data_IF_700393504560
#
_entry.id   IF_700393504560
#
_cell.length_a   1.000
_cell.length_b   1.000
_cell.length_c   1.000
_cell.angle_alpha   90.00
_cell.angle_beta   90.00
_cell.angle_gamma   90.00
#
_symmetry.space_group_name_H-M   'P 1'
#
loop_
_entity.id
_entity.type
_entity.pdbx_description
1 polymer ?
#
# COMPACT_ATOMS: atom_id res chain seq x y z
N UNK A 1 0.55 -22.88 12.24
CA UNK A 1 0.30 -22.17 11.53
C UNK A 1 0.81 -20.66 11.43
N UNK A 2 1.11 -20.59 10.31
CA UNK A 2 2.08 -19.07 9.74
C UNK A 2 1.26 -17.64 10.54
N UNK A 3 2.03 -16.71 10.57
CA UNK A 3 1.54 -15.69 10.85
C UNK A 3 0.65 -15.22 9.69
N UNK A 4 0.73 -15.26 8.38
CA UNK A 4 0.03 -15.19 7.05
C UNK A 4 -1.06 -16.11 7.48
N UNK A 5 -1.12 -16.88 7.99
CA UNK A 5 -2.39 -17.82 8.09
C UNK A 5 -3.37 -17.66 8.97
N UNK A 6 -2.85 -17.07 10.22
CA UNK A 6 -3.98 -15.90 10.78
C UNK A 6 -3.87 -15.25 10.80
N UNK A 7 -3.14 -14.03 10.16
CA UNK A 7 -4.08 -13.18 9.61
C UNK A 7 -5.03 -12.75 8.81
N UNK A 8 -4.97 -13.90 7.55
CA UNK A 8 -5.80 -14.18 6.51
C UNK A 8 -7.22 -14.87 7.19
N UNK A 9 -7.13 -15.93 8.32
CA UNK A 9 -7.90 -16.79 8.88
C UNK A 9 -8.81 -14.73 9.68
N UNK A 10 -8.19 -13.92 10.25
CA UNK A 10 -9.04 -12.73 10.97
C UNK A 10 -9.72 -12.16 10.36
N UNK A 11 -8.90 -11.94 8.89
CA UNK A 11 -9.24 -10.77 7.83
C UNK A 11 -10.44 -11.58 7.44
N UNK A 12 -10.63 -12.84 6.80
CA UNK A 12 -11.90 -13.52 6.46
C UNK A 12 -13.01 -13.29 7.20
N UNK A 13 -12.64 -13.42 8.82
CA UNK A 13 -14.03 -13.60 9.57
C UNK A 13 -14.47 -12.01 9.92
N UNK A 14 -13.27 -10.82 9.74
CA UNK A 14 -13.79 -9.19 9.73
C UNK A 14 -14.55 -8.86 8.15
N UNK A 15 -14.00 -9.23 6.95
CA UNK A 15 -14.62 -9.15 6.05
C UNK A 15 -16.05 -9.68 5.59
N UNK A 16 -16.18 -10.48 6.06
CA UNK A 16 -16.93 -11.61 5.51
C UNK A 16 -18.54 -11.70 5.07
N UNK A 17 -18.96 -10.27 5.49
CA UNK A 17 -19.92 -9.73 4.81
C UNK A 17 -19.47 -9.02 3.34
N UNK A 18 -18.48 -8.39 3.33
CA UNK A 18 -17.87 -7.73 1.90
C UNK A 18 -17.09 -8.56 0.49
N UNK A 19 -16.63 -10.13 1.67
CA UNK A 19 -16.36 -11.37 0.31
C UNK A 19 -17.58 -11.79 -0.14
N UNK A 20 -18.56 -12.39 0.82
CA UNK A 20 -20.02 -12.86 0.06
C UNK A 20 -20.41 -11.77 -1.58
N UNK A 21 -20.05 -10.49 -1.43
CA UNK A 21 -20.07 -9.39 -2.81
C UNK A 21 -19.42 -9.41 -4.12
N UNK A 22 -17.72 -10.54 -3.82
CA UNK A 22 -17.46 -11.23 -4.27
C UNK A 22 -17.60 -12.45 -5.48
N UNK A 23 -18.55 -12.84 -5.05
CA UNK A 23 -19.15 -14.15 -5.34
C UNK A 23 -19.67 -13.75 -7.22
N UNK A 24 -19.33 -14.54 -8.04
CA UNK A 24 -19.05 -14.02 -9.26
C UNK A 24 -18.48 -13.10 -10.02
N UNK A 25 -17.84 -12.08 -9.09
CA UNK A 25 -16.78 -11.43 -9.86
C UNK A 25 -15.67 -11.45 -10.47
N UNK A 26 -15.44 -10.55 -11.30
CA UNK A 26 -13.38 -10.50 -11.78
C UNK A 26 -12.60 -9.62 -11.59
N UNK A 27 -11.78 -9.87 -11.18
CA UNK A 27 -10.21 -9.08 -10.26
C UNK A 27 -9.33 -9.46 -11.10
N UNK A 28 -8.90 -7.84 -12.19
CA UNK A 28 -7.46 -7.68 -12.26
C UNK A 28 -6.58 -7.19 -10.92
N UNK A 29 -5.68 -7.66 -10.49
CA UNK A 29 -4.52 -7.12 -9.66
C UNK A 29 -3.15 -6.60 -10.54
N UNK A 30 -3.21 -5.35 -10.91
CA UNK A 30 -2.18 -5.00 -11.76
C UNK A 30 -0.93 -4.66 -10.62
N UNK A 31 0.44 -5.13 -11.21
CA UNK A 31 1.01 -4.68 -10.15
C UNK A 31 1.24 -5.78 -8.54
N UNK A 32 0.84 -7.05 -9.28
CA UNK A 32 0.79 -8.00 -7.95
C UNK A 32 1.88 -8.22 -7.06
N UNK A 33 3.33 -7.50 -7.48
CA UNK A 33 4.17 -8.53 -7.14
C UNK A 33 4.93 -7.21 -5.83
N UNK A 34 4.00 -5.87 -5.65
CA UNK A 34 4.61 -5.25 -4.61
C UNK A 34 4.08 -5.37 -3.03
N UNK A 35 4.55 -4.69 -2.13
CA UNK A 35 4.63 -4.42 -0.73
C UNK A 35 3.01 -5.19 -0.42
N UNK A 36 2.12 -4.30 -0.57
CA UNK A 36 0.73 -4.23 -0.20
C UNK A 36 0.20 -5.30 -0.95
N UNK A 37 0.58 -5.18 -2.65
CA UNK A 37 -0.72 -5.72 -3.70
C UNK A 37 -0.46 -7.19 -3.31
N UNK A 38 1.07 -7.68 -3.06
CA UNK A 38 1.52 -9.13 -3.08
C UNK A 38 0.46 -9.63 -1.67
N UNK A 39 0.15 -9.18 -0.39
CA UNK A 39 -0.28 -9.86 0.58
C UNK A 39 -1.71 -9.59 0.49
N UNK A 40 -2.17 -8.58 -0.36
CA UNK A 40 -3.98 -8.57 -0.83
C UNK A 40 -3.85 -9.84 -1.86
N UNK A 41 -3.06 -10.02 -2.80
CA UNK A 41 -3.39 -11.48 -4.01
C UNK A 41 -3.04 -12.50 -3.09
N UNK A 42 -2.11 -12.73 -2.06
CA UNK A 42 -1.93 -13.73 -1.31
C UNK A 42 -3.64 -13.94 -0.55
N UNK A 43 -4.30 -13.07 0.16
CA UNK A 43 -5.31 -12.72 0.61
C UNK A 43 -6.68 -13.44 0.17
N UNK A 44 -6.38 -12.72 -1.34
CA UNK A 44 -7.46 -13.55 -2.45
C UNK A 44 -7.56 -14.52 -2.88
N UNK A 45 -6.21 -14.98 -3.17
CA UNK A 45 -6.24 -16.49 -2.90
C UNK A 45 -6.58 -17.19 -1.89
N UNK A 46 -5.89 -16.99 -0.79
CA UNK A 46 -6.91 -18.23 0.43
C UNK A 46 -8.00 -18.13 0.54
N UNK A 47 -8.77 -16.72 0.03
CA UNK A 47 -10.37 -16.63 0.43
C UNK A 47 -10.99 -17.88 -1.09
N UNK A 48 -10.19 -17.93 -1.99
CA UNK A 48 -10.32 -18.91 -2.66
C UNK A 48 -10.47 -20.63 -2.36
N UNK A 49 -9.23 -20.79 -2.05
CA UNK A 49 -8.72 -21.94 -1.74
C UNK A 49 -9.68 -22.44 -0.28
N UNK A 50 -10.13 -21.27 0.68
CA UNK A 50 -10.80 -21.71 1.62
C UNK A 50 -12.16 -21.98 1.28
N UNK A 51 -12.85 -21.62 -0.10
CA UNK A 51 -13.91 -21.10 -0.73
C UNK A 51 -14.54 -20.75 0.56
N UNK A 52 -14.28 -19.33 0.64
CA UNK A 52 -15.24 -18.30 1.63
C UNK A 52 -15.98 -17.67 0.88
N UNK A 53 -15.35 -17.33 -0.75
CA UNK A 53 -15.98 -16.57 -1.69
C UNK A 53 -15.64 -17.29 -3.31
N UNK A 54 -16.53 -17.28 -4.35
CA UNK A 54 -15.95 -17.85 -5.22
C UNK A 54 -15.79 -16.68 -6.29
N UNK A 55 -14.58 -16.30 -7.19
CA UNK A 55 -14.64 -15.00 -8.53
C UNK A 55 -13.48 -15.25 -8.68
N UNK A 56 -13.41 -14.66 -10.06
CA UNK A 56 -11.66 -14.76 -10.98
C UNK A 56 -11.10 -14.44 -10.56
N UNK A 57 -9.97 -14.33 -10.45
CA UNK A 57 -8.69 -14.14 -10.12
C UNK A 57 -7.24 -13.39 -11.15
N UNK A 58 -7.47 -12.57 -11.79
CA UNK A 58 -5.92 -12.51 -12.50
C UNK A 58 -4.71 -11.43 -11.63
N UNK A 59 -3.75 -12.14 -11.94
CA UNK A 59 -2.83 -11.22 -11.62
C UNK A 59 -1.82 -11.06 -12.55
N UNK A 60 -0.89 -9.78 -12.44
CA UNK A 60 0.30 -9.04 -13.72
C UNK A 60 1.31 -9.20 -12.74
N UNK A 61 2.35 -9.86 -13.00
CA UNK A 61 3.94 -9.04 -12.52
C UNK A 61 4.75 -8.74 -14.24
N UNK A 62 5.95 -8.61 -13.72
CA UNK A 62 6.80 -8.05 -14.96
C UNK A 62 7.34 -9.54 -15.58
N UNK A 63 7.45 -10.74 -14.74
CA UNK A 63 8.23 -12.05 -15.13
C UNK A 63 7.59 -12.76 -13.95
N UNK A 64 7.91 -14.14 -14.63
CA UNK A 64 7.71 -15.70 -13.96
C UNK A 64 8.25 -15.48 -12.71
N UNK A 65 9.41 -15.00 -12.51
CA UNK A 65 10.81 -15.46 -11.05
C UNK A 65 9.96 -14.25 -10.27
N UNK A 66 9.63 -12.78 -10.59
CA UNK A 66 9.00 -12.56 -9.39
C UNK A 66 7.92 -12.95 -8.97
N UNK A 67 7.23 -13.17 -9.78
CA UNK A 67 5.65 -13.63 -9.35
C UNK A 67 6.14 -15.08 -8.35
N UNK A 68 6.91 -16.27 -8.86
CA UNK A 68 8.00 -16.96 -7.71
C UNK A 68 7.71 -16.37 -6.52
N UNK A 69 8.84 -15.38 -6.36
CA UNK A 69 9.21 -14.64 -4.68
C UNK A 69 7.97 -14.54 -3.79
N UNK A 70 6.78 -14.19 -4.51
CA UNK A 70 6.11 -13.88 -3.63
C UNK A 70 4.65 -15.05 -3.90
N UNK A 71 4.43 -16.49 -4.48
CA UNK A 71 3.38 -16.65 -5.10
C UNK A 71 3.75 -18.53 -5.01
N UNK A 72 5.36 -18.83 -4.71
CA UNK A 72 5.92 -19.94 -4.81
C UNK A 72 5.01 -21.10 -4.19
N UNK A 73 4.35 -20.90 -3.01
CA UNK A 73 3.69 -21.23 -1.88
C UNK A 73 2.18 -21.61 -2.52
N UNK A 74 1.90 -21.02 -3.24
CA UNK A 74 0.12 -20.88 -3.73
C UNK A 74 -0.09 -21.96 -4.88
N UNK A 75 -1.31 -22.20 -4.64
CA UNK A 75 -2.07 -23.19 -5.83
C UNK A 75 -1.99 -22.32 -6.90
N UNK A 76 -1.30 -22.74 -8.15
CA UNK A 76 -1.99 -21.80 -9.41
C UNK A 76 -3.06 -22.11 -10.08
N UNK A 77 -4.24 -22.92 -9.56
CA UNK A 77 -5.06 -23.34 -9.98
C UNK A 77 -6.40 -21.82 -9.55
N UNK A 78 -5.68 -21.42 -8.85
CA UNK A 78 -6.94 -20.28 -8.05
C UNK A 78 -6.63 -18.71 -9.05
N UNK A 79 -5.71 -18.60 -10.09
CA UNK A 79 -5.67 -17.19 -10.60
C UNK A 79 -5.17 -17.81 -12.15
N UNK A 80 -5.25 -16.85 -12.59
CA UNK A 80 -4.65 -16.60 -14.04
C UNK A 80 -3.50 -15.48 -13.85
N UNK A 81 -2.03 -16.16 -14.24
CA UNK A 81 -0.68 -15.41 -14.27
C UNK A 81 -1.14 -14.37 -15.83
N UNK A 82 -0.67 -13.40 -15.46
CA UNK A 82 -0.16 -12.55 -17.06
C UNK A 82 0.88 -11.39 -16.85
N UNK A 83 1.84 -12.11 -17.66
CA UNK A 83 2.94 -11.07 -18.10
C UNK A 83 3.37 -10.28 -18.71
N UNK A 84 3.13 -8.74 -17.92
CA UNK A 84 3.64 -7.93 -18.61
C UNK A 84 3.99 -6.54 -18.36
N UNK A 85 4.60 -5.61 -18.85
CA UNK A 85 5.02 -4.68 -18.41
C UNK A 85 4.42 -3.33 -17.79
N UNK A 86 3.64 -3.04 -17.02
CA UNK A 86 2.48 -1.89 -17.22
C UNK A 86 2.96 -0.41 -18.10
N UNK A 87 4.17 -0.52 -18.63
CA UNK A 87 4.95 0.58 -19.38
C UNK A 87 4.60 0.63 -20.59
N UNK A 88 4.09 -0.81 -21.16
CA UNK A 88 3.86 -0.97 -22.42
C UNK A 88 2.15 -1.33 -22.81
N UNK A 89 1.70 -0.91 -23.95
CA UNK A 89 0.35 -1.44 -23.99
C UNK A 89 -0.49 -2.53 -24.25
N UNK A 90 -1.55 -2.70 -23.55
CA UNK A 90 -2.01 -3.91 -23.01
C UNK A 90 -2.71 -5.17 -23.58
N UNK A 91 -2.06 -5.69 -23.87
CA UNK A 91 -3.24 -7.10 -24.71
C UNK A 91 -3.24 -7.90 -23.90
N UNK A 92 -4.64 -7.70 -23.46
CA UNK A 92 -5.44 -8.28 -22.44
C UNK A 92 -6.16 -8.40 -22.85
N UNK A 93 -7.42 -9.38 -22.86
CA UNK A 93 -8.61 -10.20 -23.04
C UNK A 93 -9.24 -10.29 -21.71
N UNK A 94 -10.83 -10.54 -22.14
CA UNK A 94 -11.41 -10.51 -20.94
C UNK A 94 -12.05 -9.68 -20.03
N UNK A 95 -13.48 -9.61 -19.29
CA UNK A 95 -14.06 -8.40 -18.74
C UNK A 95 -13.51 -8.51 -17.14
N UNK A 96 -13.41 -7.84 -16.63
CA UNK A 96 -13.29 -7.85 -14.96
C UNK A 96 -14.15 -6.32 -14.10
N UNK A 97 -14.73 -6.75 -13.33
CA UNK A 97 -15.84 -5.77 -12.65
C UNK A 97 -14.97 -4.74 -11.54
N UNK A 98 -13.28 -5.50 -11.77
CA UNK A 98 -12.48 -5.09 -10.68
C UNK A 98 -11.15 -4.71 -11.33
N UNK A 99 -10.42 -3.63 -11.55
CA UNK A 99 -9.14 -3.55 -11.63
C UNK A 99 -8.20 -2.74 -10.89
N UNK A 100 -8.22 -3.69 -9.75
CA UNK A 100 -6.63 -2.79 -8.82
C UNK A 100 -5.27 -2.75 -9.29
N UNK A 101 -5.29 -1.08 -9.61
CA UNK A 101 -3.82 -0.60 -10.00
C UNK A 101 -3.06 -0.14 -8.51
N UNK A 102 -2.15 -1.02 -8.63
CA UNK A 102 -1.26 -1.49 -7.32
C UNK A 102 0.26 -1.30 -8.19
N UNK A 103 0.61 -1.03 -9.31
CA UNK A 103 1.69 -0.67 -9.90
C UNK A 103 2.99 0.61 -9.60
N UNK A 104 3.61 0.79 -9.23
CA UNK A 104 4.35 1.61 -9.06
C UNK A 104 5.45 1.50 -7.79
N UNK A 105 6.36 1.70 -7.86
CA UNK A 105 7.76 1.87 -6.63
C UNK A 105 7.39 3.32 -5.57
N UNK A 106 7.56 2.95 -4.45
CA UNK A 106 6.77 4.11 -3.78
C UNK A 106 7.97 3.94 -2.50
N UNK A 107 9.54 3.19 -2.84
CA UNK A 107 10.47 3.15 -2.44
C UNK A 107 11.23 3.98 -2.47
N UNK A 108 11.88 4.78 -1.74
CA UNK A 108 12.51 6.27 -1.15
C UNK A 108 13.72 6.11 -2.29
N UNK A 109 14.76 5.63 -2.11
CA UNK A 109 16.15 4.88 -2.75
C UNK A 109 15.82 5.02 -4.01
N UNK A 110 14.94 4.31 -4.74
CA UNK A 110 14.73 4.30 -6.02
C UNK A 110 14.06 5.67 -6.27
N UNK A 111 12.91 6.40 -5.71
CA UNK A 111 12.02 7.84 -6.45
C UNK A 111 13.25 8.68 -6.39
N UNK A 112 15.02 8.77 -5.36
CA UNK A 112 15.88 9.16 -5.27
C UNK A 112 17.04 8.99 -6.99
N UNK A 113 16.92 7.64 -7.30
CA UNK A 113 17.75 7.13 -7.61
C UNK A 113 17.35 7.06 -9.33
N UNK A 114 16.45 7.08 -9.90
CA UNK A 114 15.39 6.28 -11.01
C UNK A 114 13.81 7.66 -10.69
N UNK A 115 13.97 8.48 -11.15
CA UNK A 115 12.69 9.32 -10.59
C UNK A 115 11.94 9.33 -12.07
N UNK A 116 12.81 9.60 -13.28
CA UNK A 116 12.17 9.26 -14.17
C UNK A 116 11.38 8.23 -14.24
N UNK A 117 11.77 6.96 -13.90
CA UNK A 117 11.18 5.69 -14.32
C UNK A 117 10.10 5.70 -12.74
N UNK A 118 10.19 6.26 -12.11
CA UNK A 118 8.66 6.52 -11.37
C UNK A 118 7.38 7.07 -11.67
N UNK A 119 7.83 8.42 -12.69
CA UNK A 119 6.92 9.20 -13.38
C UNK A 119 6.18 8.22 -14.54
N UNK A 120 7.21 7.18 -15.65
CA UNK A 120 6.59 6.31 -16.14
C UNK A 120 5.79 5.07 -16.24
N UNK A 121 6.19 4.57 -14.88
CA UNK A 121 5.87 3.03 -14.56
C UNK A 121 4.10 3.77 -14.14
N UNK A 122 4.13 4.98 -13.48
CA UNK A 122 2.70 5.64 -13.15
C UNK A 122 2.08 5.76 -13.79
N UNK A 123 2.38 7.07 -14.99
CA UNK A 123 1.42 7.62 -15.87
C UNK A 123 1.40 6.80 -16.99
N UNK A 124 2.27 5.98 -17.23
CA UNK A 124 1.84 4.83 -18.48
C UNK A 124 1.25 3.69 -18.15
N UNK A 125 1.71 3.57 -16.84
CA UNK A 125 0.80 2.10 -16.29
C UNK A 125 -0.96 2.59 -15.84
N UNK A 126 -1.02 3.83 -15.65
CA UNK A 126 -2.14 4.03 -15.22
C UNK A 126 -2.76 4.61 -16.62
N UNK A 127 -2.13 4.90 -17.72
CA UNK A 127 -2.84 4.92 -19.34
C UNK A 127 -3.30 4.13 -19.89
N UNK A 128 -2.28 2.99 -19.67
CA UNK A 128 -2.54 1.41 -20.24
C UNK A 128 -3.81 0.80 -19.64
N UNK A 129 -4.05 1.20 -18.02
CA UNK A 129 -4.81 0.62 -17.42
C UNK A 129 -5.94 1.27 -18.07
N UNK A 130 -6.26 2.43 -18.20
CA UNK A 130 -7.63 2.82 -18.57
C UNK A 130 -7.82 2.94 -20.14
N UNK A 131 -6.39 2.61 -20.79
CA UNK A 131 -6.94 2.23 -22.52
C UNK A 131 -7.41 0.83 -22.37
N UNK A 132 -7.26 0.15 -21.39
CA UNK A 132 -8.13 -1.20 -21.39
C UNK A 132 -9.05 -1.37 -20.84
N UNK A 133 -9.61 -0.55 -19.75
CA UNK A 133 -10.94 -0.15 -18.65
C UNK A 133 -11.64 0.38 -19.41
N UNK A 134 -11.73 1.10 -20.55
CA UNK A 134 -12.73 1.62 -21.69
C UNK A 134 -13.62 0.58 -22.55
N UNK A 135 -12.80 -0.88 -22.41
CA UNK A 135 -13.50 -1.41 -23.04
C UNK A 135 -14.44 -2.60 -22.62
N UNK A 136 -14.05 -2.67 -21.20
CA UNK A 136 -14.79 -2.80 -20.73
C UNK A 136 -16.54 -2.76 -20.42
N UNK A 137 -17.48 -3.41 -20.14
CA UNK A 137 -18.88 -3.50 -19.93
C UNK A 137 -18.80 -2.68 -18.75
N UNK A 138 -18.44 -2.78 -17.70
CA UNK A 138 -18.42 -2.30 -16.28
C UNK A 138 -17.44 -2.12 -15.66
N UNK A 139 -16.70 -1.33 -15.16
CA UNK A 139 -15.62 -2.05 -14.30
C UNK A 139 -15.16 -0.70 -13.35
N UNK A 140 -14.77 -1.06 -12.27
CA UNK A 140 -14.22 -0.11 -10.86
C UNK A 140 -12.66 -0.21 -10.47
N UNK A 141 -12.07 1.02 -10.94
CA UNK A 141 -10.36 1.07 -10.69
C UNK A 141 -10.00 1.10 -9.64
N UNK A 142 -9.95 0.52 -8.72
CA UNK A 142 -9.20 0.58 -7.22
C UNK A 142 -7.76 1.16 -7.69
N UNK A 143 -7.59 2.63 -7.00
CA UNK A 143 -5.81 2.71 -7.49
C UNK A 143 -5.48 3.29 -6.31
N UNK A 144 -4.15 2.21 -5.75
CA UNK A 144 -3.23 3.15 -4.86
C UNK A 144 -2.54 4.13 -5.02
N UNK A 145 -3.14 5.22 -4.21
CA UNK A 145 -2.82 6.46 -4.25
C UNK A 145 -1.47 7.07 -2.57
N UNK A 146 -1.13 7.81 -2.24
CA UNK A 146 -0.38 8.03 -1.25
C UNK A 146 -0.75 9.08 -0.48
N UNK A 147 -0.65 9.02 0.94
CA UNK A 147 -0.65 10.46 1.05
C UNK A 147 -0.16 11.81 1.35
N UNK A 148 1.48 11.65 0.74
CA UNK A 148 2.50 12.47 -0.02
C UNK A 148 1.83 13.20 -0.91
N UNK A 149 0.47 13.24 -1.74
CA UNK A 149 -0.02 13.97 -2.81
C UNK A 149 -0.33 15.50 -1.90
N UNK A 150 -0.37 15.01 -0.38
CA UNK A 150 -1.11 16.49 -0.28
C UNK A 150 0.37 17.30 -0.14
N UNK A 151 0.96 17.10 0.15
CA UNK A 151 2.21 17.88 0.48
C UNK A 151 2.48 18.58 1.19
N UNK A 152 2.78 20.16 1.52
CA UNK A 152 2.14 21.34 2.37
C UNK A 152 0.60 21.72 2.75
N UNK A 153 -0.21 21.27 3.50
CA UNK A 153 -1.07 22.10 3.98
C UNK A 153 -1.13 22.68 5.42
N UNK A 154 -1.26 24.12 5.11
CA UNK A 154 -1.18 25.21 5.66
C UNK A 154 -2.42 25.40 6.91
N UNK A 155 -2.05 25.51 8.17
CA UNK A 155 -3.02 25.99 8.86
C UNK A 155 -4.39 24.36 9.36
N UNK A 156 -3.87 23.57 9.16
CA UNK A 156 -4.45 22.57 9.27
C UNK A 156 -3.67 21.50 10.59
N UNK A 157 -4.65 20.72 11.46
CA UNK A 157 -3.97 19.48 12.29
C UNK A 157 -4.07 18.44 11.51
N UNK A 158 -5.45 17.98 10.78
CA UNK A 158 -5.71 17.18 10.51
C UNK A 158 -6.44 17.23 8.93
N UNK A 159 -6.07 16.67 8.00
CA UNK A 159 -6.29 16.38 6.76
C UNK A 159 -7.33 15.14 5.97
N UNK A 160 -8.20 16.47 5.47
CA UNK A 160 -9.47 15.08 5.20
C UNK A 160 -8.86 15.55 3.26
N UNK A 161 -9.93 13.77 3.03
CA UNK A 161 -9.69 13.78 1.27
C UNK A 161 -9.92 15.03 0.42
N UNK A 162 -10.82 16.10 1.04
CA UNK A 162 -10.92 17.38 -0.24
C UNK A 162 -9.94 18.18 0.02
N UNK A 163 -8.97 18.06 0.90
CA UNK A 163 -7.97 19.00 1.41
C UNK A 163 -6.88 18.94 0.36
N UNK A 164 -6.31 20.43 -0.37
CA UNK A 164 -5.22 20.40 -1.56
C UNK A 164 -4.33 21.42 -1.04
N UNK A 165 -3.27 20.18 -0.87
CA UNK A 165 -1.95 21.26 -0.47
C UNK A 165 -0.88 21.51 -1.59
N UNK A 166 0.51 22.24 -1.34
CA UNK A 166 1.49 22.46 -2.63
C UNK A 166 2.32 21.79 -2.54
N UNK A 167 2.62 21.46 -3.30
CA UNK A 167 4.25 20.46 -3.45
C UNK A 167 5.09 21.47 -4.54
N UNK A 168 6.29 21.47 -4.30
CA UNK A 168 7.51 22.12 -5.32
C UNK A 168 7.91 21.25 -6.29
N UNK A 169 7.29 21.76 -7.38
CA UNK A 169 7.59 20.82 -8.86
C UNK A 169 9.38 20.91 -9.09
N UNK A 170 9.98 21.98 -8.81
CA UNK A 170 11.17 22.18 -8.87
C UNK A 170 12.24 21.29 -7.80
N UNK A 171 11.71 20.55 -6.99
CA UNK A 171 11.77 19.14 -6.10
C UNK A 171 11.62 18.47 -6.81
N UNK A 172 13.32 16.88 -7.13
CA UNK A 172 13.28 16.27 -8.02
C UNK A 172 12.39 15.00 -6.74
N UNK A 173 12.49 15.38 -5.83
CA UNK A 173 12.23 14.25 -5.00
C UNK A 173 10.15 14.45 -5.10
N UNK A 174 9.72 15.48 -5.84
CA UNK A 174 8.30 15.79 -5.55
C UNK A 174 7.72 14.77 -7.18
N UNK A 175 8.61 14.01 -7.96
CA UNK A 175 8.43 13.15 -9.03
C UNK A 175 6.77 12.61 -8.50
N UNK A 176 7.12 11.70 -7.24
CA UNK A 176 6.58 10.50 -7.10
C UNK A 176 4.89 11.00 -6.96
N UNK A 177 4.92 12.26 -5.43
CA UNK A 177 3.09 12.66 -4.99
C UNK A 177 2.81 13.05 -6.57
N UNK A 178 3.77 14.46 -7.66
CA UNK A 178 3.29 14.83 -8.55
C UNK A 178 2.67 14.09 -9.30
N UNK A 179 3.36 12.86 -10.02
CA UNK A 179 2.85 11.53 -10.62
C UNK A 179 1.11 11.01 -10.38
N UNK A 180 1.22 10.89 -9.01
CA UNK A 180 0.53 10.26 -7.88
C UNK A 180 -1.08 11.45 -8.62
N UNK A 181 -0.55 12.47 -8.25
CA UNK A 181 -2.02 13.85 -8.40
C UNK A 181 -2.49 13.57 -9.73
N UNK A 182 -1.38 13.78 -10.71
CA UNK A 182 -1.52 13.41 -12.07
C UNK A 182 -2.75 12.21 -12.33
N UNK A 183 -2.56 11.29 -11.73
CA UNK A 183 -2.68 9.73 -12.07
C UNK A 183 -4.15 10.49 -11.64
N UNK A 184 -4.68 10.67 -9.91
CA UNK A 184 -6.16 10.97 -9.74
C UNK A 184 -6.71 11.68 -10.30
N UNK A 185 -6.21 12.86 -10.92
CA UNK A 185 -6.71 13.52 -11.77
C UNK A 185 -7.00 12.90 -13.46
N UNK A 186 -6.24 12.41 -13.79
CA UNK A 186 -6.68 10.96 -14.94
C UNK A 186 -7.74 10.46 -14.90
N UNK A 187 -7.67 10.05 -13.83
CA UNK A 187 -8.80 8.65 -13.44
C UNK A 187 -10.40 10.13 -13.69
N UNK A 188 -10.39 10.83 -12.46
CA UNK A 188 -11.54 11.70 -12.39
C UNK A 188 -11.63 11.85 -14.40
N UNK A 189 -10.92 12.84 -15.15
CA UNK A 189 -11.28 12.81 -16.67
C UNK A 189 -11.81 11.70 -17.57
N UNK A 190 -11.52 10.45 -16.51
CA UNK A 190 -11.80 9.28 -17.60
C UNK A 190 -13.16 8.49 -17.04
N UNK A 191 -13.81 9.00 -15.79
CA UNK A 191 -14.98 8.29 -14.99
C UNK A 191 -15.98 9.48 -15.88
N UNK A 192 -15.98 10.62 -16.18
CA UNK A 192 -16.56 12.28 -16.60
C UNK A 192 -17.09 11.63 -18.48
N UNK A 193 -15.64 11.12 -18.92
CA UNK A 193 -15.73 11.13 -20.25
C UNK A 193 -16.45 9.70 -20.84
N UNK A 194 -16.43 8.32 -19.57
CA UNK A 194 -16.47 6.90 -19.70
C UNK A 194 -17.76 6.63 -18.77
N UNK A 195 -19.00 6.27 -18.84
CA UNK A 195 -20.00 6.04 -18.47
C UNK A 195 -19.93 4.99 -17.65
N UNK A 196 -19.14 4.04 -18.07
CA UNK A 196 -18.63 2.38 -17.52
C UNK A 196 -17.55 2.58 -16.66
N UNK A 197 -17.18 3.53 -16.26
CA UNK A 197 -16.06 3.48 -15.20
C UNK A 197 -16.33 4.34 -14.31
N UNK A 198 -15.93 3.84 -12.79
CA UNK A 198 -15.92 4.15 -11.52
C UNK A 198 -14.32 4.06 -11.06
N UNK A 199 -14.33 4.72 -10.07
CA UNK A 199 -13.33 4.60 -9.26
C UNK A 199 -13.22 4.83 -7.75
N UNK A 200 -12.05 3.99 -7.03
CA UNK A 200 -11.90 4.24 -5.74
C UNK A 200 -10.51 4.68 -5.35
N UNK A 201 -9.84 5.72 -5.13
CA UNK A 201 -8.94 6.01 -5.10
C UNK A 201 -8.34 5.95 -3.53
N UNK A 202 -7.17 5.47 -3.17
CA UNK A 202 -7.14 5.12 -1.88
C UNK A 202 -5.51 5.67 -1.78
N UNK A 203 -5.65 6.51 -0.85
CA UNK A 203 -4.20 7.47 -0.09
C UNK A 203 -3.59 6.82 1.01
N UNK A 204 -2.86 5.75 0.49
CA UNK A 204 -2.12 5.08 1.85
C UNK A 204 -0.93 6.31 2.41
N UNK A 205 -1.12 5.09 4.05
CA UNK A 205 -0.16 6.52 4.72
C UNK A 205 0.92 4.98 5.85
N UNK A 206 2.14 4.97 5.61
CA UNK A 206 2.76 4.30 5.96
C UNK A 206 2.56 2.71 6.49
N UNK A 207 2.00 2.22 5.75
CA UNK A 207 1.67 0.85 5.77
C UNK A 207 2.78 -0.21 5.68
N UNK A 208 2.99 -1.31 6.91
CA UNK A 208 4.17 -2.07 7.04
C UNK A 208 3.08 -3.76 7.28
N UNK A 209 3.86 -4.56 7.28
CA UNK A 209 3.71 -6.17 7.73
C UNK A 209 3.91 -7.06 7.29
N UNK A 210 3.77 -8.08 7.16
CA UNK A 210 4.38 -9.34 6.63
C UNK A 210 4.57 -9.40 5.03
N UNK A 211 5.78 -9.79 5.06
CA UNK A 211 5.97 -9.80 3.40
C UNK A 211 6.24 -8.41 2.56
N UNK A 212 6.75 -7.72 3.44
CA UNK A 212 7.37 -6.63 2.51
C UNK A 212 9.14 -6.23 2.33
N UNK A 213 9.26 -6.38 1.11
CA UNK A 213 10.57 -5.82 1.28
C UNK A 213 11.74 -5.44 2.19
N UNK A 214 12.03 -5.72 3.24
CA UNK A 214 13.00 -4.83 3.97
C UNK A 214 14.16 -4.68 4.06
N UNK A 215 14.96 -5.37 3.00
CA UNK A 215 16.69 -5.13 2.30
C UNK A 215 16.68 -3.76 1.63
N UNK A 216 17.02 -3.24 2.29
CA UNK A 216 17.88 -1.51 2.16
C UNK A 216 16.55 -0.77 0.91
N UNK A 217 15.51 -1.03 1.53
CA UNK A 217 14.08 -0.18 1.25
C UNK A 217 14.41 1.46 1.90
N UNK A 218 15.10 1.46 2.80
CA UNK A 218 14.96 2.83 2.73
C UNK A 218 13.57 3.36 3.64
N UNK A 219 12.78 2.75 4.00
CA UNK A 219 11.91 3.16 4.83
C UNK A 219 11.80 3.11 5.98
N UNK A 220 11.83 3.50 7.40
CA UNK A 220 12.04 3.37 8.34
C UNK A 220 12.05 2.34 9.11
N UNK A 221 10.39 1.92 8.87
CA UNK A 221 9.93 0.77 9.76
C UNK A 221 10.56 -0.63 8.89
N UNK A 222 10.60 -0.59 7.88
CA UNK A 222 11.24 -1.78 7.09
C UNK A 222 13.00 -1.74 7.39
N UNK A 223 13.86 -0.87 7.82
CA UNK A 223 15.22 -0.74 8.38
C UNK A 223 15.32 -1.25 10.16
N UNK A 224 13.92 -0.76 10.88
CA UNK A 224 14.14 -0.88 11.65
C UNK A 224 13.39 -2.69 12.23
N UNK A 225 12.62 -3.07 11.21
CA UNK A 225 12.75 -4.68 10.94
C UNK A 225 13.91 -5.40 10.56
N UNK A 226 14.95 -5.09 9.85
CA UNK A 226 15.64 -5.52 9.18
C UNK A 226 16.65 -5.37 10.07
N UNK A 227 16.98 -4.38 11.10
CA UNK A 227 17.84 -4.24 11.78
C UNK A 227 17.68 -5.19 12.86
N UNK A 228 16.59 -5.66 13.26
CA UNK A 228 16.18 -6.07 14.20
C UNK A 228 16.28 -7.65 14.01
N UNK A 229 16.08 -7.85 12.51
CA UNK A 229 15.99 -9.36 12.23
C UNK A 229 17.50 -9.83 12.42
N UNK A 230 18.48 -9.04 11.85
CA UNK A 230 19.98 -9.59 12.21
C UNK A 230 20.51 -9.48 13.15
N UNK A 231 20.25 -8.42 14.45
CA UNK A 231 19.89 -9.20 15.90
C UNK A 231 21.57 -7.90 16.49
N UNK A 232 22.17 -6.84 15.00
CA UNK A 232 23.17 -6.14 15.24
C UNK A 232 22.99 -4.88 16.39
N UNK A 233 21.34 -4.58 16.46
CA UNK A 233 21.34 -3.32 17.61
C UNK A 233 20.29 -2.44 16.48
N UNK A 234 20.09 -1.28 16.65
CA UNK A 234 19.15 -0.20 16.32
C UNK A 234 19.53 1.23 16.13
N UNK A 235 20.73 1.16 14.99
CA UNK A 235 21.37 2.56 14.38
C UNK A 235 20.32 3.48 13.99
N UNK A 236 19.84 4.92 14.58
CA UNK A 236 19.38 5.75 13.68
C UNK A 236 20.12 6.68 13.68
N UNK A 237 20.14 7.58 12.08
CA UNK A 237 20.40 8.46 11.67
C UNK A 237 19.93 9.61 11.87
N UNK A 238 19.08 9.90 13.01
CA UNK A 238 18.24 10.97 14.10
C UNK A 238 18.17 10.75 15.20
N UNK A 239 17.68 11.42 15.92
CA UNK A 239 17.61 11.49 17.06
C UNK A 239 16.10 10.80 17.19
N UNK A 240 15.71 10.51 16.46
CA UNK A 240 14.17 9.19 16.51
C UNK A 240 13.25 10.34 17.02
N UNK A 241 13.11 11.42 17.00
CA UNK A 241 11.74 12.64 16.82
C UNK A 241 10.92 12.45 16.46
N UNK A 242 10.81 12.33 15.23
CA UNK A 242 10.02 12.71 14.30
C UNK A 242 9.13 10.77 14.58
N UNK A 243 7.53 12.13 14.52
CA UNK A 243 6.11 11.09 14.57
C UNK A 243 5.50 10.68 13.29
N UNK A 244 5.32 9.34 13.26
CA UNK A 244 4.58 8.64 12.45
C UNK A 244 3.20 7.86 12.77
N UNK A 245 2.23 7.64 12.43
CA UNK A 245 0.80 6.60 12.08
C UNK A 245 1.13 5.77 11.60
N UNK A 246 1.62 4.53 11.97
CA UNK A 246 1.72 3.15 11.29
C UNK A 246 0.53 2.64 11.09
N UNK A 247 0.12 1.85 9.82
CA UNK A 247 -0.59 0.88 9.26
C UNK A 247 -0.69 -0.16 9.52
N UNK A 248 -0.84 -1.49 10.06
CA UNK A 248 -0.72 -2.63 9.76
C UNK A 248 -1.44 -3.48 8.73
N UNK A 249 -0.71 -4.03 7.74
CA UNK A 249 -1.01 -4.69 6.13
C UNK A 249 -1.95 -5.22 6.53
N UNK A 250 -3.14 -6.10 7.42
CA UNK A 250 -4.51 -6.34 7.12
C UNK A 250 -5.04 -5.56 7.87
N UNK A 251 -5.17 -4.31 8.49
CA UNK A 251 -6.59 -3.14 8.66
C UNK A 251 -6.02 -2.38 7.58
N UNK A 252 -5.14 -2.07 6.49
CA UNK A 252 -4.94 -1.54 5.21
C UNK A 252 -5.75 -2.25 4.52
N UNK A 253 -5.64 -3.42 4.45
CA UNK A 253 -6.38 -4.68 3.48
C UNK A 253 -7.83 -4.89 3.80
N UNK A 254 -8.36 -4.49 4.82
CA UNK A 254 -9.72 -3.95 5.41
C UNK A 254 -10.49 -3.25 4.46
N UNK A 255 -9.53 -1.91 4.69
CA UNK A 255 -10.00 -0.64 3.87
C UNK A 255 -10.22 -0.93 2.62
N UNK A 256 -9.23 -1.60 2.01
CA UNK A 256 -8.92 -2.03 0.52
C UNK A 256 -9.99 -2.22 -0.27
N UNK A 257 -10.67 -3.51 0.40
CA UNK A 257 -11.64 -4.20 0.47
C UNK A 257 -12.78 -3.48 0.35
N UNK A 258 -13.40 -2.98 1.69
CA UNK A 258 -14.39 -1.92 1.89
C UNK A 258 -14.49 -0.93 0.86
N UNK A 259 -13.21 -0.01 0.35
CA UNK A 259 -13.30 1.20 -0.68
C UNK A 259 -13.52 0.53 -1.66
N UNK A 260 -13.18 -0.37 -2.16
CA UNK A 260 -13.39 -1.37 -3.41
C UNK A 260 -15.05 -1.46 -3.77
N UNK A 261 -15.62 -1.93 -2.75
CA UNK A 261 -16.86 -2.42 -2.58
C UNK A 261 -17.91 -1.02 -2.61
N UNK A 262 -17.76 0.01 -2.45
CA UNK A 262 -18.90 1.13 -2.16
C UNK A 262 -19.31 1.18 -3.61
N UNK A 263 -20.92 1.61 -3.37
CA UNK A 263 -21.75 1.60 -4.55
C UNK A 263 -20.92 3.01 -5.48
N UNK A 264 -20.26 3.90 -5.22
CA UNK A 264 -20.17 5.01 -5.71
C UNK A 264 -19.24 5.10 -6.89
N UNK A 265 -19.99 6.47 -7.73
CA UNK A 265 -18.70 6.43 -9.19
C UNK A 265 -17.36 6.62 -9.02
N UNK A 266 -17.28 7.69 -7.92
CA UNK A 266 -16.21 8.53 -7.39
C UNK A 266 -16.22 8.48 -5.91
N UNK A 267 -14.89 7.88 -5.32
CA UNK A 267 -14.75 7.50 -4.01
C UNK A 267 -13.14 8.16 -4.23
N UNK A 268 -13.00 8.75 -2.68
CA UNK A 268 -11.54 8.65 -2.23
C UNK A 268 -11.42 8.28 -1.05
N UNK A 269 -10.33 8.18 -0.28
CA UNK A 269 -10.23 7.50 1.17
C UNK A 269 -8.28 8.02 1.65
N UNK A 270 -8.93 8.40 2.37
CA UNK A 270 -7.48 7.78 3.56
C UNK A 270 -7.03 6.60 4.25
N UNK A 271 -5.99 5.95 3.67
CA UNK A 271 -6.04 4.49 4.79
C UNK A 271 -4.79 4.80 5.95
N UNK A 272 -4.89 5.04 6.68
CA UNK A 272 -3.68 5.18 8.41
C UNK A 272 -4.34 4.99 9.27
N UNK A 273 -3.57 4.32 10.55
CA UNK A 273 -3.95 4.49 11.57
C UNK A 273 -3.24 5.55 12.40
N UNK A 274 -3.92 6.58 12.77
CA UNK A 274 -3.62 7.35 13.62
C UNK A 274 -3.86 7.51 14.91
N UNK A 275 -4.68 6.53 15.88
CA UNK A 275 -4.72 6.03 16.68
C UNK A 275 -3.67 6.04 17.70
N UNK A 276 -2.42 5.06 17.03
CA UNK A 276 -1.09 4.77 17.87
C UNK A 276 -0.26 6.23 17.07
N UNK A 277 -0.24 6.88 17.03
CA UNK A 277 1.00 7.73 16.65
C UNK A 277 2.17 7.98 17.60
N UNK A 278 3.41 7.26 17.25
CA UNK A 278 4.19 7.43 18.23
C UNK A 278 5.34 8.29 17.50
N UNK A 279 6.95 8.69 18.34
CA UNK A 279 8.26 9.03 17.93
C UNK A 279 8.40 7.72 17.52
N UNK A 280 9.49 7.80 16.00
CA UNK A 280 10.67 6.49 16.25
C UNK A 280 11.24 6.10 17.33
N UNK A 281 12.24 7.16 18.72
CA UNK A 281 12.34 6.44 19.74
C UNK A 281 11.61 5.74 20.30
N UNK A 282 10.05 5.96 20.31
CA UNK A 282 8.81 5.13 20.77
C UNK A 282 8.45 4.25 20.22
N UNK A 283 8.83 4.33 19.01
CA UNK A 283 8.85 2.61 18.14
C UNK A 283 10.25 2.06 18.50
N UNK A 284 11.10 2.39 18.41
CA UNK A 284 12.64 1.43 18.86
C UNK A 284 12.43 0.88 20.41
N UNK A 285 11.95 1.82 21.35
CA UNK A 285 12.11 1.05 23.06
C UNK A 285 10.45 -0.05 23.03
N UNK A 286 9.61 0.35 22.27
CA UNK A 286 8.24 -1.05 21.52
C UNK A 286 9.18 -2.05 20.93
N UNK A 287 10.25 -2.17 20.12
CA UNK A 287 10.74 -2.89 19.39
C UNK A 287 11.60 -3.91 20.51
N UNK A 288 12.43 -2.95 21.33
CA UNK A 288 13.36 -3.56 22.44
C UNK A 288 12.92 -4.81 23.51
N UNK A 289 11.83 -3.96 23.89
CA UNK A 289 10.66 -4.42 24.98
C UNK A 289 10.00 -5.40 24.44
N UNK A 290 9.70 -6.21 23.21
CA UNK A 290 9.03 -7.47 22.44
C UNK A 290 10.48 -8.21 22.29
N UNK A 291 10.94 -7.45 22.01
CA UNK A 291 12.45 -8.42 21.36
C UNK A 291 13.88 -8.51 22.05
N UNK A 292 14.21 -7.92 23.48
CA UNK A 292 15.33 -7.87 23.71
C UNK A 292 16.43 -8.37 23.64
N UNK A 293 16.19 -9.78 23.09
CA UNK A 293 17.74 -10.66 22.79
C UNK A 293 17.92 -10.35 21.39
N UNK A 294 17.47 -9.84 20.49
CA UNK A 294 17.30 -9.00 18.91
C UNK A 294 17.73 -7.79 19.04
N UNK A 295 17.93 -6.87 20.05
CA UNK A 295 17.97 -5.38 20.52
C UNK A 295 19.14 -5.12 20.98
N UNK A 296 20.44 -5.59 21.07
CA UNK A 296 21.48 -6.00 22.33
C UNK A 296 21.75 -4.30 22.83
N UNK A 297 21.49 -3.23 21.63
CA UNK A 297 22.28 -1.99 21.62
C UNK A 297 21.38 -0.73 20.74
N UNK A 298 20.99 0.02 21.06
CA UNK A 298 20.64 1.52 20.00
C UNK A 298 21.37 2.65 20.61
N UNK A 299 21.31 3.04 19.13
CA UNK A 299 22.42 4.52 18.85
C UNK A 299 21.45 5.15 18.15
N UNK A 300 21.64 6.35 18.73
CA UNK A 300 21.12 7.58 17.87
C UNK A 300 21.84 8.68 17.54
N UNK A 301 22.01 9.24 16.73
CA UNK A 301 22.76 10.38 15.69
C UNK A 301 22.53 11.58 16.71
N UNK A 302 23.56 12.29 17.09
CA UNK A 302 23.33 13.43 18.29
C UNK A 302 23.02 14.77 17.09
N UNK A 303 23.11 14.38 15.75
CA UNK A 303 23.30 15.67 15.08
C UNK A 303 22.01 15.53 14.10
N UNK A 304 20.92 16.22 13.71
CA UNK A 304 19.58 15.96 12.87
C UNK A 304 19.84 16.70 11.58
N UNK A 305 21.29 16.36 11.00
CA UNK A 305 21.30 17.23 10.25
C UNK A 305 21.37 15.83 8.77
N UNK A 306 19.75 15.89 9.08
CA UNK A 306 19.49 14.89 8.12
C UNK A 306 19.16 16.05 6.35
N UNK A 307 19.77 16.62 5.76
CA UNK A 307 19.67 16.77 4.43
C UNK A 307 19.76 15.60 3.95
N UNK A 308 18.65 14.44 4.52
CA UNK A 308 19.02 13.26 3.65
C UNK A 308 18.20 13.37 2.14
N UNK A 309 18.93 13.50 0.94
CA UNK A 309 18.21 13.82 -0.23
C UNK A 309 16.83 12.44 -0.21
N UNK A 310 15.51 12.86 -0.03
CA UNK A 310 14.63 11.43 -0.49
C UNK A 310 14.01 11.50 0.61
N UNK A 311 13.56 12.40 1.83
CA UNK A 311 12.63 12.56 2.59
C UNK A 311 11.57 13.50 2.49
N UNK A 312 10.72 14.04 2.89
CA UNK A 312 9.71 15.22 3.08
C UNK A 312 9.57 15.13 4.22
N UNK A 313 9.89 16.77 4.56
CA UNK A 313 10.47 16.85 5.87
C UNK A 313 8.83 17.70 5.79
N UNK A 314 7.58 17.39 6.40
CA UNK A 314 6.39 17.98 6.62
C UNK A 314 6.29 17.50 8.14
N UNK A 315 6.04 18.67 8.91
CA UNK A 315 5.37 18.69 10.11
C UNK A 315 4.24 17.16 10.11
N UNK A 316 4.57 17.05 11.36
CA UNK A 316 3.26 15.85 11.21
C UNK A 316 1.71 16.71 11.06
N UNK A 317 1.18 15.91 10.24
CA UNK A 317 -0.48 16.56 9.89
C UNK A 317 -1.18 15.21 10.13
N UNK A 318 -2.03 15.31 10.91
CA UNK A 318 -3.34 13.85 10.96
C UNK A 318 -3.86 13.82 9.56
N UNK A 319 -4.25 12.70 9.60
CA UNK A 319 -5.02 12.17 8.18
C UNK A 319 -6.10 11.83 8.72
N UNK A 320 -7.71 12.14 8.43
CA UNK A 320 -8.88 11.80 8.74
C UNK A 320 -9.33 10.71 7.99
N UNK A 321 -9.71 9.53 8.49
CA UNK A 321 -9.95 8.38 8.23
C UNK A 321 -11.41 8.41 8.26
N UNK A 322 -12.44 9.47 8.38
CA UNK A 322 -14.27 9.40 8.74
C UNK A 322 -14.57 8.72 7.46
N UNK A 323 -14.13 9.22 6.52
CA UNK A 323 -14.83 8.72 5.08
C UNK A 323 -14.84 7.35 5.19
N UNK A 324 -13.84 6.71 5.76
CA UNK A 324 -13.36 4.98 5.47
C UNK A 324 -14.41 3.99 6.59
N UNK A 325 -13.92 5.14 7.56
CA UNK A 325 -14.90 4.93 9.18
C UNK A 325 -16.05 4.32 8.55
N UNK A 326 -17.16 5.56 8.09
CA UNK A 326 -18.27 5.31 7.74
C UNK A 326 -18.91 4.40 6.68
N UNK A 327 -17.64 3.73 6.39
CA UNK A 327 -18.47 1.93 5.64
C UNK A 327 -17.94 0.95 6.87
N UNK A 328 -17.44 1.48 8.48
CA UNK A 328 -17.79 0.35 8.87
C UNK A 328 -15.96 0.07 9.21
N UNK A 329 -15.69 0.58 9.04
CA UNK A 329 -13.87 0.13 8.98
C UNK A 329 -13.56 0.70 10.11
N UNK A 330 -12.05 0.25 10.61
CA UNK A 330 -11.05 0.66 11.70
C UNK A 330 -10.31 -0.31 11.81
N UNK A 331 -8.96 0.35 12.14
CA UNK A 331 -7.79 -0.14 12.72
C UNK A 331 -8.01 -0.70 13.93
N UNK A 332 -7.34 -2.40 13.78
CA UNK A 332 -7.75 -3.43 15.30
C UNK A 332 -6.37 -3.63 15.78
N UNK A 333 -5.34 -3.32 14.73
CA UNK A 333 -4.42 -4.13 15.50
C UNK A 333 -3.12 -3.28 16.08
N UNK A 334 -2.97 -2.91 16.78
CA UNK A 334 -1.86 -2.61 17.32
C UNK A 334 -1.10 -2.37 17.01
N UNK A 335 0.10 -1.01 17.14
CA UNK A 335 1.35 -0.96 16.87
C UNK A 335 2.46 -2.62 17.46
N UNK A 336 2.12 -2.44 18.39
CA UNK A 336 2.99 -3.47 19.50
C UNK A 336 2.55 -5.06 18.47
N UNK A 337 1.64 -5.53 18.60
CA UNK A 337 1.08 -7.01 17.86
C UNK A 337 1.64 -7.07 16.44
N UNK A 338 1.46 -5.85 15.66
CA UNK A 338 2.09 -5.71 14.42
C UNK A 338 3.55 -5.97 13.83
N UNK A 339 4.00 -5.15 14.76
CA UNK A 339 5.56 -5.12 14.88
C UNK A 339 5.99 -6.74 15.23
N UNK A 340 5.55 -7.44 16.12
CA UNK A 340 5.54 -8.73 17.00
C UNK A 340 5.12 -9.73 15.15
N UNK A 341 4.33 -9.18 14.71
CA UNK A 341 3.65 -10.44 13.57
C UNK A 341 4.59 -9.60 12.35
N UNK A 342 4.94 -8.78 12.10
CA UNK A 342 6.25 -8.26 11.19
C UNK A 342 7.48 -9.44 11.19
N UNK A 343 8.19 -8.78 12.78
CA UNK A 343 9.24 -9.04 12.75
C UNK A 343 9.51 -10.59 13.20
N UNK A 344 8.23 -11.13 13.42
CA UNK A 344 8.25 -12.90 13.57
C UNK A 344 8.26 -13.56 12.22
N UNK A 345 7.49 -13.15 10.86
CA UNK A 345 7.71 -13.26 9.93
C UNK A 345 8.99 -13.60 8.99
N UNK A 346 9.82 -12.87 9.26
CA UNK A 346 11.28 -12.89 9.23
C UNK A 346 11.95 -13.68 9.84
N UNK A 347 11.75 -13.76 11.21
CA UNK A 347 12.38 -15.39 11.45
C UNK A 347 12.50 -16.42 11.45
#
# INVERSE_FOLDING_TARGET
>A
MSILEEDFRELSLRLSPELSQLNGKSILLVGATGAISSYLGRFLINVLQTKVASFQLALTARSEERLKKYYSEVDKSFFKCIFLDVKEPFQLTGQYDYIIFAAGNADPKNIVNNPLDIIHTNYLGLHNTLEFAKKQTKTKIVFFSTREIYGMVSNKSVIEEDDIGVLDPLNFRSCYPEVKKLCENMLECAVENYANLSYSILRLAHIYGPGMNIQNDGRIMNDLVEMTVNGEGIKLLSDGSAVRAFCYISDAVTGIIKAMLVNENKAVFNIANETEAKSIREVVTLIQEIFPALVPSVEYAQNSNANSKGYFFTSRTELSTKRLESLGWKPETSLAEGLKKTIQSYL
#
